data_IF_785281360512
#
_entry.id   IF_785281360512
#
_cell.length_a   1.000
_cell.length_b   1.000
_cell.length_c   1.000
_cell.angle_alpha   90.00
_cell.angle_beta   90.00
_cell.angle_gamma   90.00
#
_symmetry.space_group_name_H-M   'P 1'
#
loop_
_entity.id
_entity.type
_entity.pdbx_description
1 polymer ?
#
# COMPACT_ATOMS: atom_id res chain seq x y z
N UNK A 1 -5.00 7.07 35.85
CA UNK A 1 -5.00 7.34 34.43
C UNK A 1 -4.08 7.37 34.00
N UNK A 2 -3.57 7.00 32.60
CA UNK A 2 -2.72 7.80 31.87
C UNK A 2 -2.87 9.09 30.57
N UNK A 3 -2.36 9.85 30.72
CA UNK A 3 -2.73 11.17 30.69
C UNK A 3 -2.05 11.33 28.86
N UNK A 4 -2.65 11.60 28.19
CA UNK A 4 -2.77 12.26 26.75
C UNK A 4 -2.08 13.41 26.53
N UNK A 5 -1.10 13.41 26.30
CA UNK A 5 -0.11 14.53 26.28
C UNK A 5 0.08 14.96 24.99
N UNK A 6 0.22 13.84 23.56
CA UNK A 6 -0.13 14.34 22.26
C UNK A 6 -0.68 13.27 21.64
N UNK A 7 -1.56 13.65 20.83
CA UNK A 7 -2.32 12.45 19.90
C UNK A 7 -2.04 13.33 18.58
N UNK A 8 -1.53 12.85 17.51
CA UNK A 8 -1.07 12.85 15.85
C UNK A 8 -1.61 11.89 15.14
N UNK A 9 -1.93 12.54 14.07
CA UNK A 9 -2.33 11.88 13.06
C UNK A 9 -1.42 11.68 12.02
N UNK A 10 -1.20 10.37 11.79
CA UNK A 10 0.29 10.00 10.65
C UNK A 10 0.11 10.38 8.84
N UNK A 11 -1.14 10.93 8.55
CA UNK A 11 -1.92 11.53 7.21
C UNK A 11 -1.00 12.41 7.19
N UNK A 12 -1.19 13.81 8.82
CA UNK A 12 -0.30 14.66 8.33
C UNK A 12 0.79 14.91 8.86
N UNK A 13 1.47 13.83 9.03
CA UNK A 13 2.64 13.71 9.19
C UNK A 13 3.53 14.30 7.97
N UNK A 14 4.48 15.32 8.14
CA UNK A 14 4.99 15.72 6.42
C UNK A 14 6.36 15.60 6.36
N UNK A 15 7.10 15.37 7.79
CA UNK A 15 8.80 14.84 7.45
C UNK A 15 9.29 14.55 9.12
N UNK A 16 10.29 13.61 9.32
CA UNK A 16 10.36 12.99 10.32
C UNK A 16 11.79 12.98 10.69
N UNK A 17 12.28 12.50 11.50
CA UNK A 17 14.16 12.26 11.80
C UNK A 17 14.62 12.02 12.80
N UNK A 18 15.87 11.39 12.86
CA UNK A 18 16.87 11.55 14.30
C UNK A 18 17.74 13.09 14.02
N UNK A 19 17.62 13.69 14.52
CA UNK A 19 18.49 14.90 15.01
C UNK A 19 20.49 14.76 14.32
N UNK A 20 20.64 15.90 14.54
CA UNK A 20 22.29 15.55 15.14
C UNK A 20 22.75 14.66 15.89
N UNK A 21 22.13 15.11 17.04
CA UNK A 21 22.33 14.33 18.14
C UNK A 21 21.37 12.85 18.16
N UNK A 22 21.99 11.68 18.30
CA UNK A 22 21.58 10.67 18.57
C UNK A 22 20.28 10.33 19.59
N UNK A 23 20.31 11.10 20.51
CA UNK A 23 18.58 10.75 21.17
C UNK A 23 17.41 11.40 20.54
N UNK A 24 17.51 12.67 19.75
CA UNK A 24 16.69 13.12 19.46
C UNK A 24 16.09 12.89 18.22
N UNK A 25 14.75 12.77 18.37
CA UNK A 25 13.71 12.52 17.38
C UNK A 25 13.29 13.35 17.24
N UNK A 26 12.68 14.11 15.55
CA UNK A 26 11.63 15.19 15.61
C UNK A 26 10.54 14.44 14.54
N UNK A 27 9.35 14.75 14.59
CA UNK A 27 8.60 15.05 13.21
C UNK A 27 7.75 16.50 12.91
N UNK A 28 7.26 17.00 12.27
CA UNK A 28 6.41 17.68 11.66
C UNK A 28 5.32 17.60 11.54
N UNK A 29 4.08 18.13 11.60
CA UNK A 29 2.77 17.96 11.60
C UNK A 29 2.38 18.93 10.29
N UNK A 30 1.76 19.21 9.78
CA UNK A 30 1.02 19.86 8.91
C UNK A 30 -0.12 20.47 9.32
N UNK A 31 -0.56 21.23 9.70
CA UNK A 31 -1.76 21.48 10.74
C UNK A 31 -2.65 22.34 9.87
N UNK A 32 -2.53 22.82 8.23
CA UNK A 32 -2.92 23.52 7.50
C UNK A 32 -2.77 24.87 7.53
N UNK A 33 -2.94 25.35 6.23
CA UNK A 33 -2.81 26.64 5.70
C UNK A 33 -1.59 27.30 5.79
N UNK A 34 -0.27 26.17 5.40
CA UNK A 34 1.03 26.64 5.56
C UNK A 34 1.14 26.81 6.94
N UNK A 35 0.76 25.98 7.87
CA UNK A 35 0.53 26.11 9.24
C UNK A 35 1.99 24.69 10.02
N UNK A 36 3.04 24.78 10.15
CA UNK A 36 3.75 23.42 10.76
C UNK A 36 3.94 23.51 12.18
N UNK A 37 4.17 22.01 12.77
CA UNK A 37 4.06 22.10 14.08
C UNK A 37 5.20 20.54 14.44
N UNK A 38 5.46 21.46 14.91
CA UNK A 38 7.12 20.35 15.38
C UNK A 38 7.05 19.66 16.91
N UNK A 39 7.44 18.57 16.89
CA UNK A 39 7.19 17.61 18.11
C UNK A 39 8.68 16.97 18.12
N UNK A 40 9.49 17.16 19.68
CA UNK A 40 10.82 16.93 19.22
C UNK A 40 10.55 16.41 20.68
N UNK A 41 11.71 15.11 20.55
CA UNK A 41 11.36 14.00 21.62
C UNK A 41 12.75 13.69 22.14
N UNK A 42 13.45 13.44 23.35
CA UNK A 42 14.21 13.07 23.73
C UNK A 42 14.60 11.55 24.22
N UNK A 43 15.22 10.68 23.61
CA UNK A 43 15.14 9.01 23.65
C UNK A 43 16.47 8.65 24.56
N UNK A 44 16.07 7.97 25.35
CA UNK A 44 17.21 6.74 25.98
C UNK A 44 16.76 5.46 25.42
N UNK A 45 18.09 4.56 24.84
CA UNK A 45 19.01 5.35 24.80
C UNK A 45 19.79 5.89 23.31
N UNK A 46 19.05 5.89 22.73
CA UNK A 46 18.57 6.75 21.69
C UNK A 46 16.88 6.97 20.72
N UNK A 47 17.49 7.22 19.73
CA UNK A 47 16.13 7.85 18.69
C UNK A 47 15.59 6.15 18.30
N UNK A 48 16.04 5.64 17.87
CA UNK A 48 16.42 4.47 16.72
C UNK A 48 14.78 3.74 16.92
N UNK A 49 14.87 3.39 18.39
CA UNK A 49 13.26 2.63 18.15
C UNK A 49 12.32 3.33 17.70
N UNK A 50 12.03 4.51 18.18
CA UNK A 50 10.73 5.21 18.04
C UNK A 50 10.67 5.65 16.71
N UNK A 51 12.19 6.43 15.84
CA UNK A 51 11.91 6.35 14.07
C UNK A 51 11.64 5.15 13.54
N UNK A 52 12.02 4.52 13.56
CA UNK A 52 11.36 3.00 13.13
C UNK A 52 10.57 2.89 12.98
N UNK A 53 9.41 2.98 14.39
CA UNK A 53 8.14 2.34 14.79
C UNK A 53 7.51 3.60 13.97
N UNK A 54 8.04 4.89 14.06
CA UNK A 54 6.81 6.27 13.16
C UNK A 54 6.91 5.19 12.05
N UNK A 55 8.18 5.66 11.07
CA UNK A 55 8.41 4.92 9.76
C UNK A 55 7.62 3.98 9.32
N UNK A 56 7.57 3.25 10.10
CA UNK A 56 6.94 1.93 9.63
C UNK A 56 5.20 2.44 9.95
N UNK A 57 5.04 2.88 10.52
CA UNK A 57 3.32 3.77 11.01
C UNK A 57 2.89 4.52 9.59
N UNK A 58 3.75 5.38 8.91
CA UNK A 58 4.15 6.23 7.73
C UNK A 58 3.72 5.39 6.85
N UNK A 59 4.71 4.13 6.56
CA UNK A 59 4.36 3.45 5.22
C UNK A 59 3.43 2.07 4.97
N UNK A 60 2.87 1.82 6.50
CA UNK A 60 1.51 1.14 6.64
C UNK A 60 0.68 2.32 6.09
N UNK A 61 0.40 3.68 6.56
CA UNK A 61 -0.56 4.45 6.31
C UNK A 61 -0.31 4.77 4.42
N UNK A 62 0.59 4.98 4.42
CA UNK A 62 0.83 5.23 2.72
C UNK A 62 0.27 3.73 1.88
N UNK A 63 0.66 2.94 2.29
CA UNK A 63 0.27 1.87 1.30
C UNK A 63 -1.29 1.79 1.58
N UNK A 64 -1.98 1.90 2.89
CA UNK A 64 -3.52 1.55 3.25
C UNK A 64 -3.94 3.02 2.64
N UNK A 65 -3.72 4.01 2.19
CA UNK A 65 -4.48 4.95 0.99
C UNK A 65 -4.15 4.54 -0.58
N UNK A 66 -3.00 3.92 -0.87
CA UNK A 66 -2.94 3.49 -2.20
C UNK A 66 -3.75 2.61 -2.71
N UNK A 67 -4.04 1.16 -1.62
CA UNK A 67 -4.86 0.22 -2.09
C UNK A 67 -6.07 0.46 -1.74
N UNK A 68 -6.56 1.29 -0.41
CA UNK A 68 -8.29 1.66 -1.11
C UNK A 68 -8.92 2.49 -1.77
N UNK A 69 -7.86 3.10 -2.99
CA UNK A 69 -8.61 3.59 -4.05
C UNK A 69 -9.71 2.89 -4.85
N UNK A 70 -10.72 3.03 -5.09
CA UNK A 70 -12.02 2.40 -5.40
C UNK A 70 -11.34 2.04 -6.98
N UNK A 71 -11.63 0.99 -7.70
CA UNK A 71 -11.43 0.19 -9.06
C UNK A 71 -11.84 1.29 -10.08
N UNK A 72 -12.79 2.08 -9.86
CA UNK A 72 -13.22 2.77 -10.79
C UNK A 72 -12.30 3.89 -12.15
N UNK A 73 -11.01 3.95 -11.41
CA UNK A 73 -9.98 4.29 -12.18
C UNK A 73 -9.16 3.21 -12.41
N UNK A 74 -9.45 2.62 -12.91
CA UNK A 74 -9.20 1.31 -13.99
C UNK A 74 -9.43 2.68 -14.91
N UNK A 75 -8.59 3.63 -15.43
CA UNK A 75 -8.65 3.87 -16.84
C UNK A 75 -7.93 2.71 -17.50
N UNK A 76 -9.03 2.40 -18.00
CA UNK A 76 -8.86 1.05 -19.47
C UNK A 76 -7.83 2.10 -20.37
N UNK A 77 -6.71 1.51 -20.66
CA UNK A 77 -5.76 2.61 -21.86
C UNK A 77 -7.40 2.02 -23.12
N UNK A 78 -7.09 3.50 -23.83
CA UNK A 78 -7.87 2.84 -25.02
C UNK A 78 -7.58 1.80 -26.12
N UNK A 79 -7.99 0.99 -26.07
CA UNK A 79 -8.14 -0.39 -27.48
C UNK A 79 -6.62 -0.12 -27.68
N UNK A 80 -5.54 -0.55 -27.67
CA UNK A 80 -4.38 -0.26 -28.66
C UNK A 80 -4.86 -0.44 -30.42
N UNK A 81 -4.86 0.42 -31.18
CA UNK A 81 -5.63 0.57 -32.68
C UNK A 81 -4.82 -0.85 -33.19
N UNK A 82 -5.66 -1.35 -34.34
CA UNK A 82 -5.80 -2.55 -34.57
C UNK A 82 -4.73 -3.20 -35.30
N UNK A 83 -3.84 -2.81 -35.39
CA UNK A 83 -2.37 -2.84 -36.14
C UNK A 83 -1.14 -3.20 -34.93
N UNK A 84 -1.18 -3.04 -33.56
CA UNK A 84 -0.24 -3.08 -32.86
C UNK A 84 -0.04 -4.45 -32.07
N UNK A 85 1.31 -5.07 -32.30
CA UNK A 85 1.74 -6.46 -32.40
C UNK A 85 1.66 -6.77 -31.23
N UNK A 86 1.17 -6.19 -30.09
CA UNK A 86 0.58 -6.45 -28.52
C UNK A 86 -0.30 -7.72 -28.52
N UNK A 87 -1.05 -7.79 -29.96
CA UNK A 87 -1.92 -8.74 -29.78
C UNK A 87 -1.86 -10.44 -29.49
N UNK A 88 -0.14 -10.33 -30.40
CA UNK A 88 0.15 -11.59 -30.36
C UNK A 88 0.36 -12.50 -29.29
N UNK A 89 0.73 -11.64 -28.06
CA UNK A 89 1.27 -12.63 -26.38
C UNK A 89 -0.18 -12.61 -25.86
N UNK A 90 -1.46 -12.32 -26.16
CA UNK A 90 -2.49 -12.19 -24.93
C UNK A 90 -3.60 -12.86 -25.59
N UNK A 91 -3.68 -13.79 -27.24
CA UNK A 91 -4.11 -14.40 -27.51
C UNK A 91 -3.71 -16.19 -26.67
N UNK A 92 -2.34 -16.33 -27.00
CA UNK A 92 -2.12 -17.74 -26.39
C UNK A 92 -2.86 -17.96 -25.04
N UNK A 93 -2.20 -17.06 -23.84
CA UNK A 93 -2.83 -17.30 -22.58
C UNK A 93 -4.14 -17.51 -22.12
N UNK A 94 -5.28 -16.99 -23.08
CA UNK A 94 -6.59 -17.32 -23.18
C UNK A 94 -7.40 -17.92 -23.62
N UNK A 95 -6.78 -18.92 -24.41
CA UNK A 95 -7.00 -20.04 -24.70
C UNK A 95 -6.42 -21.50 -24.26
N UNK A 96 -5.14 -21.13 -23.35
CA UNK A 96 -4.68 -21.95 -22.43
C UNK A 96 -5.75 -22.26 -21.05
N UNK A 97 -5.88 -21.20 -20.84
CA UNK A 97 -6.97 -21.21 -19.40
C UNK A 97 -8.62 -21.98 -19.63
N UNK A 98 -9.00 -21.44 -20.91
CA UNK A 98 -9.91 -22.19 -21.37
C UNK A 98 -9.68 -23.46 -21.63
N UNK A 99 -8.65 -24.00 -22.26
CA UNK A 99 -8.60 -25.54 -22.49
C UNK A 99 -8.40 -26.18 -20.80
N UNK A 100 -7.81 -25.84 -20.10
CA UNK A 100 -7.67 -26.51 -18.69
C UNK A 100 -9.12 -26.38 -17.86
N UNK A 101 -10.09 -25.42 -18.11
CA UNK A 101 -11.27 -25.51 -17.55
C UNK A 101 -12.17 -26.68 -17.94
N UNK A 102 -12.05 -26.88 -19.22
CA UNK A 102 -12.30 -28.41 -20.17
C UNK A 102 -12.00 -28.96 -19.81
N UNK A 103 -11.27 -29.52 -19.70
CA UNK A 103 -11.02 -30.55 -19.18
C UNK A 103 -11.32 -30.94 -17.72
N UNK A 104 -11.36 -30.16 -17.07
CA UNK A 104 -11.64 -30.28 -15.44
C UNK A 104 -13.08 -30.57 -15.24
N UNK A 105 -14.03 -30.27 -16.14
CA UNK A 105 -15.49 -30.43 -16.65
C UNK A 105 -15.98 -31.51 -17.23
N UNK A 106 -14.89 -32.33 -17.86
CA UNK A 106 -14.70 -33.96 -18.34
C UNK A 106 -14.71 -34.56 -17.36
N UNK A 107 -13.81 -34.45 -16.17
CA UNK A 107 -13.42 -34.94 -15.37
C UNK A 107 -14.20 -35.06 -13.89
N UNK A 108 -15.75 -35.05 -14.03
CA UNK A 108 -16.75 -35.61 -13.17
C UNK A 108 -16.77 -37.20 -13.82
N UNK A 109 -16.85 -37.96 -13.02
CA UNK A 109 -16.93 -39.60 -12.83
C UNK A 109 -18.65 -40.02 -13.11
N UNK A 110 -19.08 -40.60 -13.78
CA UNK A 110 -20.67 -41.44 -14.21
C UNK A 110 -20.50 -42.24 -13.18
N UNK A 111 -21.08 -42.18 -11.91
CA UNK A 111 -22.12 -43.00 -11.06
C UNK A 111 -23.19 -43.47 -11.30
N UNK A 112 -22.90 -45.42 -12.16
CA UNK A 112 -24.10 -45.90 -12.34
C UNK A 112 -23.88 -47.22 -11.32
N UNK A 113 -24.69 -47.26 -10.48
CA UNK A 113 -25.36 -48.54 -10.14
C UNK A 113 -26.78 -48.62 -10.51
N UNK A 114 -27.38 -49.85 -11.01
CA UNK A 114 -27.25 -51.08 -10.10
C UNK A 114 -26.29 -52.13 -11.23
#
# INVERSE_FOLDING_TARGET
DEEVLVECRVRFLSFMGVGKDVHTFAFIMDTGNQHFETHVFWCEPNAGNVSEAVQAACMLRYQKCLVARPPSLKAQPPPPPADSVTRRVTTSVKRGVQSLIDTLKQKRPVADMP
#
